data_IF_356910080106
#
_entry.id   IF_356910080106
#
_cell.length_a   1.000
_cell.length_b   1.000
_cell.length_c   1.000
_cell.angle_alpha   90.00
_cell.angle_beta   90.00
_cell.angle_gamma   90.00
#
_symmetry.space_group_name_H-M   'P 1'
#
loop_
_entity.id
_entity.type
_entity.pdbx_description
1 polymer ?
#
# COMPACT_ATOMS: atom_id res chain seq x y z
N UNK A 1 -20.52 15.34 -6.52
CA UNK A 1 -20.47 14.57 -5.48
C UNK A 1 -19.34 13.89 -5.21
N UNK A 2 -18.06 13.73 -4.55
CA UNK A 2 -16.89 12.52 -4.73
C UNK A 2 -17.17 12.00 -3.41
N UNK A 3 -17.01 10.51 -3.47
CA UNK A 3 -17.10 9.77 -2.59
C UNK A 3 -15.86 9.91 -1.49
N UNK A 4 -16.19 10.50 -0.42
CA UNK A 4 -15.10 10.27 0.33
C UNK A 4 -15.43 8.66 1.07
N UNK A 5 -14.71 8.05 0.62
CA UNK A 5 -14.13 6.87 1.39
C UNK A 5 -14.09 7.36 2.73
N UNK A 6 -15.13 7.07 3.56
CA UNK A 6 -14.91 7.46 5.31
C UNK A 6 -14.37 6.31 5.55
N UNK A 7 -13.04 6.18 5.56
CA UNK A 7 -12.05 5.39 5.90
C UNK A 7 -12.20 4.71 7.34
N UNK A 8 -13.36 5.04 8.12
CA UNK A 8 -13.44 4.90 9.31
C UNK A 8 -14.39 3.22 9.02
N UNK A 9 -15.02 2.99 7.88
CA UNK A 9 -15.64 1.58 7.88
C UNK A 9 -14.45 0.65 7.65
N UNK A 10 -13.47 0.95 7.37
CA UNK A 10 -12.44 -0.24 6.13
C UNK A 10 -11.63 -1.09 7.55
N UNK A 11 -11.83 -0.72 9.12
CA UNK A 11 -12.12 -1.49 10.17
C UNK A 11 -10.27 -1.93 9.94
N UNK A 12 -9.41 -0.60 10.60
CA UNK A 12 -8.10 -0.49 11.15
C UNK A 12 -7.91 -0.56 12.47
N UNK A 13 -7.70 -2.26 12.90
CA UNK A 13 -7.76 -2.53 14.34
C UNK A 13 -6.62 -1.74 14.95
N UNK A 14 -5.71 -1.67 14.38
CA UNK A 14 -4.52 -0.68 15.43
C UNK A 14 -4.19 0.54 14.87
N UNK A 15 -5.11 1.59 13.95
CA UNK A 15 -4.86 2.51 13.71
C UNK A 15 -5.52 3.84 14.41
N UNK A 16 -4.66 4.51 14.92
CA UNK A 16 -5.13 5.79 16.19
C UNK A 16 -5.17 7.07 14.98
N UNK A 17 -6.27 7.30 14.72
CA UNK A 17 -6.19 8.91 14.13
C UNK A 17 -6.70 8.99 12.61
N UNK A 18 -7.56 9.78 12.17
CA UNK A 18 -7.42 9.68 10.52
C UNK A 18 -6.42 9.26 9.67
N UNK A 19 -7.19 8.08 8.72
CA UNK A 19 -6.02 7.78 7.60
C UNK A 19 -5.83 8.63 6.96
N UNK A 20 -4.42 8.79 6.33
CA UNK A 20 -4.11 9.97 5.25
C UNK A 20 -4.00 9.10 3.90
N UNK A 21 -5.10 9.92 3.39
CA UNK A 21 -5.61 8.87 1.51
C UNK A 21 -3.97 9.19 0.68
N UNK A 22 -3.17 9.67 1.47
CA UNK A 22 -1.84 10.01 0.28
C UNK A 22 -1.47 9.20 0.61
N UNK A 23 -1.49 7.99 1.97
CA UNK A 23 -0.67 7.13 2.22
C UNK A 23 -1.21 5.36 1.94
N UNK A 24 -2.20 5.13 1.08
CA UNK A 24 -3.34 4.73 1.02
C UNK A 24 -3.23 3.87 -0.43
N UNK A 25 -2.80 2.58 -0.10
CA UNK A 25 -2.60 1.09 -1.65
C UNK A 25 -4.36 0.72 -1.06
N UNK A 26 -5.26 1.06 -2.47
CA UNK A 26 -6.37 0.48 -2.68
C UNK A 26 -6.75 -0.37 -3.75
N UNK A 27 -7.06 -1.88 -3.64
CA UNK A 27 -7.49 -2.41 -4.20
C UNK A 27 -9.03 -2.15 -4.74
N UNK A 28 -9.27 -1.93 -5.83
CA UNK A 28 -10.13 -1.40 -6.81
C UNK A 28 -11.16 -2.77 -7.43
N UNK A 29 -12.16 -3.39 -7.43
CA UNK A 29 -12.98 -4.38 -8.11
C UNK A 29 -14.14 -3.61 -8.94
N UNK A 30 -14.05 -3.92 -10.27
CA UNK A 30 -15.18 -3.77 -11.00
C UNK A 30 -15.64 -5.21 -11.50
N UNK A 31 -16.94 -5.43 -10.34
CA UNK A 31 -17.86 -6.21 -11.00
C UNK A 31 -18.30 -6.80 -12.00
N UNK A 32 -18.77 -5.57 -12.84
CA UNK A 32 -19.54 -5.88 -13.69
C UNK A 32 -18.83 -6.38 -14.83
N UNK A 33 -17.41 -5.84 -14.98
CA UNK A 33 -16.25 -6.02 -15.57
C UNK A 33 -15.52 -7.52 -15.42
N UNK A 34 -15.43 -8.02 -14.39
CA UNK A 34 -14.37 -9.22 -14.02
C UNK A 34 -13.43 -8.47 -13.92
N UNK A 35 -12.94 -6.90 -13.55
CA UNK A 35 -11.59 -6.22 -13.64
C UNK A 35 -11.34 -6.08 -12.08
N UNK A 36 -9.95 -5.61 -12.03
CA UNK A 36 -9.60 -5.17 -10.80
C UNK A 36 -8.17 -3.95 -11.28
N UNK A 37 -8.33 -3.25 -10.65
CA UNK A 37 -6.83 -2.07 -10.33
C UNK A 37 -6.59 -1.66 -9.21
N UNK A 38 -5.02 -1.19 -8.99
CA UNK A 38 -5.05 -1.03 -7.91
C UNK A 38 -4.91 0.82 -8.06
N UNK A 39 -5.71 1.18 -6.85
CA UNK A 39 -5.18 2.94 -6.85
C UNK A 39 -4.48 3.69 -5.63
N UNK A 40 -3.40 4.29 -5.32
CA UNK A 40 -2.78 4.37 -4.40
C UNK A 40 -2.54 6.38 -4.26
N UNK A 41 -2.00 6.59 -3.26
CA UNK A 41 -2.02 8.12 -2.98
C UNK A 41 -0.29 8.59 -3.26
N UNK A 42 -0.25 9.86 -3.75
CA UNK A 42 0.80 10.22 -3.75
C UNK A 42 1.88 10.19 -3.41
N UNK A 43 1.90 9.84 -2.16
CA UNK A 43 3.44 9.65 -1.50
C UNK A 43 3.13 8.14 -1.61
N UNK A 44 2.56 6.93 -2.16
CA UNK A 44 3.16 6.31 -2.58
C UNK A 44 3.80 5.71 -3.79
N UNK A 45 3.58 6.46 -4.68
CA UNK A 45 4.56 7.16 -6.05
C UNK A 45 6.04 6.68 -6.02
N UNK A 46 6.51 6.92 -5.39
CA UNK A 46 7.94 6.24 -5.10
C UNK A 46 7.83 4.77 -4.86
N UNK A 47 7.25 4.19 -4.39
CA UNK A 47 6.76 3.21 -3.82
C UNK A 47 6.40 1.75 -4.50
N UNK A 48 5.77 2.62 -5.33
CA UNK A 48 4.77 1.78 -6.35
C UNK A 48 5.42 1.51 -7.67
N UNK A 49 5.43 -0.25 -7.97
CA UNK A 49 5.64 -0.17 -9.77
C UNK A 49 4.19 -1.06 -10.32
N UNK A 50 3.82 0.30 -11.25
CA UNK A 50 2.57 -0.49 -11.48
C UNK A 50 2.20 -1.46 -12.28
N UNK A 51 3.44 -2.37 -13.33
CA UNK A 51 3.24 -3.48 -13.70
C UNK A 51 3.45 -4.31 -12.57
N UNK A 52 4.67 -4.31 -11.52
CA UNK A 52 4.78 -5.47 -10.70
C UNK A 52 3.59 -5.85 -9.72
N UNK A 53 2.60 -4.53 -9.34
CA UNK A 53 1.83 -5.21 -8.58
C UNK A 53 0.26 -5.41 -9.35
N UNK A 54 0.02 -4.88 -10.83
CA UNK A 54 -0.66 -5.27 -11.61
C UNK A 54 -0.50 -6.97 -11.64
N UNK A 55 0.43 -7.34 -11.87
CA UNK A 55 1.08 -8.47 -11.63
C UNK A 55 0.08 -9.67 -11.27
N UNK A 56 -0.09 -9.03 -9.87
CA UNK A 56 -0.65 -10.05 -8.81
C UNK A 56 -2.50 -10.28 -9.55
N UNK A 57 -2.50 -9.11 -9.80
CA UNK A 57 -4.44 -9.28 -10.14
C UNK A 57 -4.38 -10.47 -11.31
N UNK A 58 -3.38 -10.36 -12.74
CA UNK A 58 -3.61 -11.50 -13.53
C UNK A 58 -3.25 -12.47 -12.83
N UNK A 59 -2.32 -12.73 -11.57
CA UNK A 59 -2.13 -14.20 -11.42
C UNK A 59 -3.05 -14.80 -10.35
N UNK A 60 -4.18 -14.40 -9.84
CA UNK A 60 -5.29 -14.25 -8.90
C UNK A 60 -6.09 -15.15 -10.00
N UNK A 61 -6.20 -14.59 -11.01
CA UNK A 61 -7.57 -14.79 -11.99
C UNK A 61 -8.90 -14.64 -10.74
N UNK A 62 -9.02 -13.19 -10.82
CA UNK A 62 -10.36 -12.90 -9.53
C UNK A 62 -11.44 -13.40 -10.30
N UNK A 63 -11.86 -15.25 -9.54
CA UNK A 63 -13.19 -15.38 -10.11
C UNK A 63 -14.43 -14.74 -9.06
N UNK A 64 -15.39 -14.30 -9.49
CA UNK A 64 -16.22 -13.47 -9.20
C UNK A 64 -17.15 -14.44 -8.34
N UNK A 65 -16.62 -15.69 -7.68
CA UNK A 65 -18.01 -16.29 -7.12
C UNK A 65 -17.31 -15.95 -5.58
N UNK A 66 -18.29 -15.84 -4.44
CA UNK A 66 -17.81 -14.97 -3.43
C UNK A 66 -17.39 -15.63 -2.84
N UNK A 67 -17.18 -17.05 -2.37
CA UNK A 67 -16.24 -17.64 -1.42
C UNK A 67 -14.72 -17.44 -2.32
N UNK A 68 -14.47 -16.99 -3.23
CA UNK A 68 -13.07 -17.39 -4.40
C UNK A 68 -13.02 -15.66 -4.29
N UNK A 69 -13.47 -14.58 -3.73
CA UNK A 69 -13.46 -13.18 -3.93
C UNK A 69 -12.38 -13.07 -2.91
N UNK A 70 -12.83 -13.04 -1.53
CA UNK A 70 -11.79 -12.77 -0.46
C UNK A 70 -11.10 -13.46 -0.70
N UNK A 71 -10.40 -14.30 -0.35
CA UNK A 71 -9.13 -15.42 -0.97
C UNK A 71 -8.53 -14.74 -1.69
N UNK A 72 -8.40 -14.53 -3.77
CA UNK A 72 -7.93 -13.82 -4.39
C UNK A 72 -7.90 -12.50 -3.87
N UNK A 73 -8.52 -11.23 -3.38
CA UNK A 73 -8.48 -9.77 -2.93
C UNK A 73 -7.49 -10.13 -1.40
N UNK A 74 -7.41 -11.23 -0.87
CA UNK A 74 -6.26 -11.17 0.34
C UNK A 74 -5.09 -11.34 -0.71
N UNK A 75 -5.02 -12.03 -1.41
CA UNK A 75 -3.62 -13.24 -2.16
C UNK A 75 -3.23 -11.62 -2.54
N UNK A 76 -4.12 -11.09 -3.29
CA UNK A 76 -3.55 -9.52 -4.66
C UNK A 76 -2.94 -8.75 -3.36
N UNK A 77 -3.61 -8.41 -2.44
CA UNK A 77 -3.01 -7.26 -1.42
C UNK A 77 -1.88 -7.63 -0.67
N UNK A 78 -2.06 -9.15 -0.38
CA UNK A 78 -0.40 -9.28 0.12
C UNK A 78 0.61 -9.37 -0.93
N UNK A 79 0.18 -9.55 -1.95
CA UNK A 79 1.85 -9.72 -2.89
C UNK A 79 2.26 -7.97 -3.30
N UNK A 80 0.95 -7.23 -3.40
CA UNK A 80 1.25 -5.93 -3.93
C UNK A 80 1.94 -5.29 -2.54
N UNK A 81 1.32 -5.75 -1.34
CA UNK A 81 1.81 -5.15 -0.15
C UNK A 81 3.67 -5.38 0.19
N UNK A 82 3.77 -6.31 0.12
CA UNK A 82 5.35 -6.97 -0.02
C UNK A 82 6.16 -6.50 -1.01
N UNK A 83 5.97 -6.16 -2.32
CA UNK A 83 5.83 -5.24 -3.27
C UNK A 83 6.65 -4.35 -2.53
N UNK A 84 5.73 -3.13 -2.19
CA UNK A 84 5.33 -1.59 -2.05
C UNK A 84 6.95 -1.72 -0.46
N UNK A 85 6.26 -2.46 0.59
CA UNK A 85 7.06 -2.37 1.62
C UNK A 85 8.99 -2.99 1.37
N UNK A 86 8.85 -4.01 0.20
CA UNK A 86 10.24 -4.01 -0.30
C UNK A 86 10.81 -2.83 -0.62
N UNK A 87 10.21 -2.57 -1.96
CA UNK A 87 10.77 -1.25 -2.27
C UNK A 87 10.77 0.03 -1.33
N UNK A 88 10.09 0.13 -0.17
CA UNK A 88 10.20 1.10 0.86
C UNK A 88 11.49 0.84 1.42
N UNK A 89 11.69 -0.29 1.64
CA UNK A 89 12.98 -0.84 2.66
C UNK A 89 14.23 -0.08 1.69
N UNK A 90 14.25 -0.61 0.62
CA UNK A 90 15.25 -0.28 -0.41
C UNK A 90 15.83 1.50 -0.52
N UNK A 91 14.80 1.99 -0.38
CA UNK A 91 14.43 3.61 -0.77
C UNK A 91 14.91 4.36 0.97
N UNK A 92 14.04 3.63 1.69
CA UNK A 92 15.29 4.40 3.31
C UNK A 92 16.44 3.65 3.38
N UNK A 93 16.86 2.76 2.67
CA UNK A 93 18.55 2.54 2.81
C UNK A 93 19.02 3.40 1.82
N UNK A 94 18.88 3.62 0.81
CA UNK A 94 19.16 4.65 -0.07
C UNK A 94 18.93 6.12 -1.04
N UNK A 95 18.12 6.48 0.11
CA UNK A 95 16.98 7.97 -0.01
C UNK A 95 17.64 8.65 -1.42
N UNK A 96 18.66 9.03 -1.89
CA UNK A 96 19.58 10.10 -1.71
C UNK A 96 19.79 9.62 -3.55
N UNK A 97 19.36 7.89 -3.60
CA UNK A 97 19.54 8.00 -4.93
C UNK A 97 18.52 7.33 -6.18
N UNK A 98 17.03 7.69 -4.94
CA UNK A 98 15.66 8.04 -5.43
C UNK A 98 15.07 9.09 -5.35
N UNK A 99 15.82 10.57 -5.23
CA UNK A 99 15.43 11.77 -5.00
C UNK A 99 14.66 11.99 -3.62
N UNK A 100 14.58 10.98 -2.91
CA UNK A 100 14.17 11.14 -1.90
C UNK A 100 14.93 11.73 -0.29
N UNK A 101 14.50 13.25 0.36
CA UNK A 101 15.20 13.79 1.51
C UNK A 101 15.13 12.28 2.44
N UNK A 102 16.53 12.21 3.04
CA UNK A 102 17.15 11.46 4.06
C UNK A 102 16.20 11.48 5.38
N UNK A 103 15.73 10.38 6.15
CA UNK A 103 15.22 10.39 7.22
C UNK A 103 15.68 10.83 8.44
N UNK A 104 15.25 11.88 9.36
CA UNK A 104 15.96 12.52 10.47
C UNK A 104 17.22 11.01 11.14
N UNK A 105 18.63 11.60 11.28
CA UNK A 105 19.08 10.14 12.22
C UNK A 105 18.76 10.25 13.13
N UNK A 106 18.60 8.40 13.41
CA UNK A 106 17.80 8.13 14.94
C UNK A 106 18.20 9.30 16.27
N UNK A 107 17.43 9.80 16.77
CA UNK A 107 18.07 10.49 18.41
C UNK A 107 18.95 8.99 18.78
N UNK A 108 20.27 10.09 19.08
CA UNK A 108 20.99 9.14 19.79
C UNK A 108 20.17 9.54 21.70
N UNK A 109 20.11 8.18 21.85
CA UNK A 109 19.67 8.58 23.70
C UNK A 109 20.89 9.06 24.26
N UNK A 110 20.68 9.84 24.71
CA UNK A 110 22.25 10.73 25.45
C UNK A 110 23.27 9.68 26.61
N UNK A 111 23.88 9.64 25.85
CA UNK A 111 24.97 9.21 26.75
C UNK A 111 25.19 10.20 27.50
N UNK A 112 24.29 10.18 28.60
CA UNK A 112 24.96 10.74 30.29
C UNK A 112 26.07 10.94 30.71
N UNK A 113 27.11 10.57 30.56
CA UNK A 113 28.09 11.07 32.01
C UNK A 113 27.92 11.74 32.26
N UNK A 114 27.71 11.70 33.43
CA UNK A 114 28.22 12.66 34.58
C UNK A 114 28.14 12.07 36.09
#
# INVERSE_FOLDING_TARGET
MMNHLTVDEAGFPNHQGPLDPQWLLVLVLDVRTDTACFMWGYELDPYVEPDLINKSIMKARIPLRESMLLHAAGSIMKDAVHLVARKARSKVRHPMRYGLTPPPPPERKGGGAA
#
